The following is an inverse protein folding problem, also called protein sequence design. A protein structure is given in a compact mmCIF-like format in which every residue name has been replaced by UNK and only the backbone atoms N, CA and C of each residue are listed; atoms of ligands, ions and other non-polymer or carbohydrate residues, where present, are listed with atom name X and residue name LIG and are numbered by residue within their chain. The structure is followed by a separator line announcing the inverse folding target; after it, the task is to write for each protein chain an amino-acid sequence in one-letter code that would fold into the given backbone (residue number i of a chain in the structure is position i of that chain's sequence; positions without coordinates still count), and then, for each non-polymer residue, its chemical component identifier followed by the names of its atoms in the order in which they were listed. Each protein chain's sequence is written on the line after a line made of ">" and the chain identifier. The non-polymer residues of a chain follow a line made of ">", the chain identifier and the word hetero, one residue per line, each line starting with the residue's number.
data_IF_758804274722
#
_entry.id   IF_758804274722
#
_cell.length_a   1.000
_cell.length_b   1.000
_cell.length_c   1.000
_cell.angle_alpha   90.00
_cell.angle_beta   90.00
_cell.angle_gamma   90.00
#
_symmetry.space_group_name_H-M   'P 1'
#
loop_
_entity.id
_entity.type
_entity.pdbx_description
1 polymer ?
#
# COMPACT_ATOMS: atom_id res chain seq x y z
N UNK A 1 -42.99 25.76 20.23
CA UNK A 1 -42.10 26.63 20.05
C UNK A 1 -40.22 25.23 20.69
N UNK A 2 -40.40 24.76 21.71
CA UNK A 2 -39.31 24.16 22.74
C UNK A 2 -39.58 22.55 21.41
N UNK A 3 -39.96 22.26 20.93
CA UNK A 3 -40.10 21.29 19.82
C UNK A 3 -39.40 21.44 18.64
N UNK A 4 -39.55 22.78 18.13
CA UNK A 4 -38.77 23.06 16.67
C UNK A 4 -37.37 23.35 17.21
N UNK A 5 -36.70 23.90 18.19
CA UNK A 5 -35.30 23.64 18.19
C UNK A 5 -34.60 22.52 18.89
N UNK A 6 -35.51 21.41 18.98
CA UNK A 6 -34.96 20.17 19.69
C UNK A 6 -35.08 19.59 18.23
N UNK A 7 -35.88 19.61 17.05
CA UNK A 7 -35.67 18.68 15.97
C UNK A 7 -34.18 19.51 14.89
N UNK A 8 -34.58 20.76 14.89
CA UNK A 8 -32.91 21.63 14.35
C UNK A 8 -31.99 21.03 15.12
N UNK A 9 -31.54 20.82 16.37
CA UNK A 9 -30.26 20.52 16.83
C UNK A 9 -30.68 18.55 16.78
N UNK A 10 -31.31 17.92 16.69
CA UNK A 10 -31.35 16.84 15.93
C UNK A 10 -30.59 17.01 14.84
N UNK A 11 -31.36 17.20 13.48
CA UNK A 11 -31.37 17.35 12.07
C UNK A 11 -29.68 17.89 12.06
N UNK A 12 -28.55 18.60 12.97
CA UNK A 12 -27.51 19.11 12.60
C UNK A 12 -27.21 17.99 13.05
N UNK A 13 -27.14 17.08 14.31
CA UNK A 13 -26.43 15.82 15.11
C UNK A 13 -26.37 14.83 13.67
N UNK A 14 -27.49 14.49 12.79
CA UNK A 14 -27.27 13.73 12.17
C UNK A 14 -26.77 14.19 11.05
N UNK A 15 -26.53 15.27 10.35
CA UNK A 15 -25.36 15.91 9.52
C UNK A 15 -24.36 15.72 9.61
N UNK A 16 -23.61 16.45 11.07
CA UNK A 16 -22.10 15.74 11.35
C UNK A 16 -21.57 14.25 11.61
N UNK A 17 -22.63 13.53 11.97
CA UNK A 17 -22.47 12.31 11.81
C UNK A 17 -22.83 11.74 10.60
N UNK A 18 -22.98 12.31 9.29
CA UNK A 18 -22.89 12.00 7.98
C UNK A 18 -21.76 12.11 7.65
N UNK A 19 -20.92 13.00 7.75
CA UNK A 19 -19.88 13.56 7.66
C UNK A 19 -18.65 13.11 7.98
N UNK A 20 -19.03 12.33 9.42
CA UNK A 20 -17.70 12.04 10.22
C UNK A 20 -17.86 10.35 9.76
N UNK A 21 -18.72 9.72 8.95
CA UNK A 21 -18.85 8.73 8.20
C UNK A 21 -18.08 8.57 6.79
N UNK A 22 -18.14 9.85 6.00
CA UNK A 22 -17.59 9.92 4.96
C UNK A 22 -15.88 10.15 4.64
N UNK A 23 -15.90 10.72 6.23
CA UNK A 23 -14.08 11.02 6.31
C UNK A 23 -13.49 9.40 6.39
N UNK A 24 -14.41 8.64 7.55
CA UNK A 24 -13.96 7.33 7.99
C UNK A 24 -14.13 6.53 6.86
N UNK A 25 -14.48 6.32 5.52
CA UNK A 25 -14.50 5.13 4.45
C UNK A 25 -13.21 5.23 3.87
N UNK A 26 -11.99 6.41 4.03
CA UNK A 26 -10.94 6.30 3.36
C UNK A 26 -9.60 5.92 4.10
N UNK A 27 -9.60 4.86 3.66
CA UNK A 27 -8.40 3.86 4.12
C UNK A 27 -7.03 3.80 3.71
N UNK A 28 -6.24 4.29 4.30
CA UNK A 28 -5.52 4.41 3.84
C UNK A 28 -4.23 3.27 3.45
N UNK A 29 -4.21 2.51 2.50
CA UNK A 29 -3.33 1.05 2.81
C UNK A 29 -2.17 1.16 2.52
N UNK A 30 -1.16 -0.30 3.39
CA UNK A 30 0.54 -0.14 3.59
C UNK A 30 0.89 -1.43 3.55
N UNK A 31 2.10 -1.32 2.89
CA UNK A 31 2.79 -2.78 2.89
C UNK A 31 3.18 -2.69 3.52
N UNK A 32 4.30 -3.61 4.02
CA UNK A 32 5.49 -3.55 5.08
C UNK A 32 6.63 -4.76 5.10
N UNK A 33 7.38 -4.44 5.35
CA UNK A 33 8.66 -5.23 4.96
C UNK A 33 9.14 -5.98 6.45
N UNK A 34 9.13 -7.49 6.05
CA UNK A 34 9.36 -8.15 7.45
C UNK A 34 10.55 -7.64 8.38
N UNK A 35 11.36 -7.11 7.78
CA UNK A 35 12.99 -6.86 8.76
C UNK A 35 13.68 -5.82 7.82
N UNK A 36 14.85 -5.20 8.33
CA UNK A 36 15.64 -4.44 7.36
C UNK A 36 16.78 -5.21 6.75
N UNK A 37 17.46 -5.98 7.40
CA UNK A 37 17.81 -6.92 6.72
C UNK A 37 17.38 -8.04 5.65
N UNK A 38 16.33 -8.21 5.93
CA UNK A 38 15.71 -9.05 4.96
C UNK A 38 15.73 -7.75 3.16
N UNK A 39 14.54 -6.90 3.97
CA UNK A 39 15.15 -5.49 2.55
C UNK A 39 16.25 -5.43 1.68
N UNK A 40 17.01 -5.22 2.57
CA UNK A 40 18.44 -5.00 1.97
C UNK A 40 19.38 -6.08 1.33
N UNK A 41 18.61 -7.03 1.72
CA UNK A 41 19.48 -8.20 0.97
C UNK A 41 18.69 -8.20 -0.06
N UNK A 42 17.14 -8.45 -0.05
CA UNK A 42 16.48 -8.74 -1.46
C UNK A 42 16.88 -7.20 -2.38
N UNK A 43 16.71 -6.09 -1.99
CA UNK A 43 17.50 -5.23 -2.76
C UNK A 43 19.08 -5.35 -3.41
N UNK A 44 19.80 -5.87 -2.91
CA UNK A 44 20.84 -6.52 -3.17
C UNK A 44 21.08 -7.35 -4.21
N UNK A 45 19.75 -8.43 -3.97
CA UNK A 45 20.31 -9.85 -4.81
C UNK A 45 19.21 -10.12 -5.77
N UNK A 46 18.24 -8.62 -6.33
CA UNK A 46 17.20 -8.97 -7.18
C UNK A 46 16.06 -9.24 -6.65
N UNK A 47 15.63 -9.69 -5.08
CA UNK A 47 14.50 -10.17 -4.71
C UNK A 47 14.02 -9.67 -3.65
N UNK A 48 13.02 -8.57 -4.12
CA UNK A 48 12.33 -8.12 -3.41
C UNK A 48 11.13 -8.29 -2.68
N UNK A 49 11.14 -8.51 -1.32
CA UNK A 49 10.13 -9.09 -0.75
C UNK A 49 8.97 -7.64 0.45
N UNK A 50 7.53 -7.93 -0.29
CA UNK A 50 7.02 -7.20 0.54
C UNK A 50 5.66 -7.66 0.88
N UNK A 51 5.03 -7.35 2.49
CA UNK A 51 3.97 -7.91 2.93
C UNK A 51 2.72 -6.61 2.30
N UNK A 52 1.54 -7.70 1.30
CA UNK A 52 0.86 -6.58 1.37
C UNK A 52 -0.18 -6.82 2.37
N UNK A 53 -1.52 -5.32 2.04
CA UNK A 53 -2.46 -5.43 3.38
C UNK A 53 -3.39 -6.47 2.36
N UNK A 54 -4.48 -6.94 3.65
CA UNK A 54 -5.15 -8.25 2.95
C UNK A 54 -6.31 -7.59 2.22
N UNK A 55 -6.53 -5.81 1.96
CA UNK A 55 -7.09 -6.02 0.98
C UNK A 55 -7.28 -5.91 -0.04
N UNK A 56 -5.69 -6.08 -0.74
CA UNK A 56 -5.02 -6.00 -2.14
C UNK A 56 -5.18 -7.86 -2.45
N UNK A 57 -5.60 -8.15 -3.24
CA UNK A 57 -6.55 -9.57 -3.92
C UNK A 57 -5.30 -10.31 -4.62
N UNK A 58 -5.38 -11.98 -4.81
CA UNK A 58 -4.59 -12.01 -5.44
C UNK A 58 -4.74 -11.26 -6.73
N UNK A 59 -6.05 -11.57 -6.93
CA UNK A 59 -6.60 -11.35 -8.91
C UNK A 59 -6.17 -10.14 -8.83
N UNK A 60 -5.85 -9.10 -8.15
CA UNK A 60 -5.09 -7.75 -8.66
C UNK A 60 -3.78 -7.84 -8.88
N UNK A 61 -3.46 -8.26 -7.93
CA UNK A 61 -2.04 -8.44 -7.83
C UNK A 61 -1.35 -8.85 -9.34
N UNK A 62 -2.16 -10.18 -9.97
CA UNK A 62 -1.87 -10.65 -10.92
C UNK A 62 -2.11 -10.09 -12.16
N UNK A 63 -3.02 -9.22 -11.75
CA UNK A 63 -3.54 -8.61 -12.83
C UNK A 63 -2.49 -7.47 -13.31
N UNK A 64 -2.32 -6.53 -12.15
CA UNK A 64 -1.54 -5.23 -12.60
C UNK A 64 -0.09 -5.54 -12.55
N UNK A 65 0.65 -6.72 -12.27
CA UNK A 65 2.18 -7.17 -12.39
C UNK A 65 2.40 -7.23 -14.05
N UNK A 66 1.35 -7.80 -15.05
CA UNK A 66 1.07 -7.82 -16.40
C UNK A 66 1.91 -7.01 -16.97
N UNK A 67 1.63 -5.19 -16.16
CA UNK A 67 1.75 -4.05 -16.74
C UNK A 67 3.49 -4.04 -16.55
N UNK A 68 4.13 -4.96 -15.87
CA UNK A 68 5.56 -4.36 -15.69
C UNK A 68 6.23 -5.38 -15.95
N UNK A 69 6.17 -6.45 -16.95
CA UNK A 69 7.07 -7.62 -16.96
C UNK A 69 8.15 -7.59 -17.72
N UNK A 70 8.61 -6.65 -17.87
CA UNK A 70 9.82 -5.83 -18.65
C UNK A 70 10.93 -5.40 -17.86
N UNK A 71 10.19 -5.31 -16.19
CA UNK A 71 11.04 -4.91 -15.35
C UNK A 71 11.24 -5.80 -14.11
N UNK A 72 9.99 -6.31 -13.86
CA UNK A 72 9.99 -7.39 -12.97
C UNK A 72 8.91 -8.55 -12.93
N UNK A 73 9.19 -9.65 -12.57
CA UNK A 73 8.17 -10.77 -12.20
C UNK A 73 7.26 -10.63 -10.76
N UNK A 74 6.16 -11.05 -10.59
CA UNK A 74 5.45 -11.06 -9.00
C UNK A 74 5.56 -12.58 -8.55
N UNK A 75 6.01 -12.98 -8.13
CA UNK A 75 5.09 -13.97 -6.95
C UNK A 75 4.28 -13.45 -5.76
N UNK A 76 3.53 -14.06 -5.70
CA UNK A 76 2.45 -13.69 -4.71
C UNK A 76 2.11 -15.05 -3.56
N UNK A 77 2.23 -14.91 -2.58
CA UNK A 77 1.74 -16.25 -1.67
C UNK A 77 0.45 -15.62 -0.82
N UNK A 78 -0.56 -16.42 -1.34
CA UNK A 78 -1.77 -15.95 -0.93
C UNK A 78 -2.14 -15.86 0.41
N UNK A 79 -1.13 -16.78 1.10
CA UNK A 79 -1.49 -17.52 2.59
C UNK A 79 -0.41 -16.33 3.66
N UNK A 80 0.17 -16.14 3.01
CA UNK A 80 1.05 -14.85 4.06
C UNK A 80 1.30 -13.47 3.53
N UNK A 81 0.04 -13.41 2.41
CA UNK A 81 0.31 -11.93 1.53
C UNK A 81 1.89 -11.68 0.96
N UNK A 82 2.65 -12.01 1.10
CA UNK A 82 3.95 -11.86 0.56
C UNK A 82 3.64 -11.33 -0.67
N UNK A 83 4.19 -10.41 -1.28
CA UNK A 83 4.89 -10.58 -2.85
C UNK A 83 6.02 -10.61 -2.73
N UNK A 84 7.02 -11.29 -4.01
CA UNK A 84 8.17 -11.24 -4.38
C UNK A 84 8.40 -10.43 -5.75
N UNK A 85 9.44 -9.56 -5.77
CA UNK A 85 9.54 -8.96 -7.04
C UNK A 85 10.71 -9.21 -7.55
N UNK A 86 10.97 -9.96 -8.48
CA UNK A 86 12.15 -10.49 -9.03
C UNK A 86 12.51 -9.49 -9.98
N UNK A 87 13.57 -8.98 -10.07
CA UNK A 87 14.01 -7.77 -11.34
C UNK A 87 14.58 -8.71 -11.86
N UNK A 88 14.54 -8.06 -13.80
CA UNK A 88 14.52 -8.20 -14.56
C UNK A 88 16.27 -7.82 -14.54
N UNK A 89 16.11 -6.44 -14.19
CA UNK A 89 17.49 -5.59 -14.33
C UNK A 89 17.13 -4.94 -12.91
N UNK A 90 18.37 -5.06 -11.83
CA UNK A 90 18.30 -4.94 -10.38
C UNK A 90 19.44 -3.05 -10.55
N UNK A 91 18.26 -2.27 -11.11
CA UNK A 91 19.07 -0.96 -10.83
C UNK A 91 18.08 -0.11 -10.12
N UNK A 92 18.25 0.86 -9.45
CA UNK A 92 17.46 2.30 -9.23
C UNK A 92 15.99 2.35 -9.94
N UNK A 93 16.38 2.91 -11.11
CA UNK A 93 15.22 2.98 -12.58
C UNK A 93 14.23 1.50 -12.28
N UNK A 94 14.50 0.30 -12.19
CA UNK A 94 13.82 -0.70 -12.70
C UNK A 94 13.01 -0.91 -11.38
N UNK A 95 13.54 -0.68 -9.85
CA UNK A 95 13.24 -0.68 -8.77
C UNK A 95 12.19 0.33 -8.35
N UNK A 96 12.27 1.86 -8.91
CA UNK A 96 11.54 2.71 -9.05
C UNK A 96 10.20 2.37 -9.26
N UNK A 97 9.98 1.23 -10.38
CA UNK A 97 8.60 0.60 -10.64
C UNK A 97 8.24 0.14 -9.94
N UNK A 98 8.45 -0.63 -8.90
CA UNK A 98 7.73 -0.98 -7.88
C UNK A 98 6.77 -0.12 -7.03
N UNK A 99 6.99 1.12 -6.78
CA UNK A 99 5.67 1.95 -6.60
C UNK A 99 4.68 2.14 -7.47
N UNK A 100 4.90 2.26 -8.55
CA UNK A 100 3.82 2.00 -9.42
C UNK A 100 2.99 0.95 -9.36
N UNK A 101 3.77 -0.46 -9.05
CA UNK A 101 2.45 -1.57 -8.94
C UNK A 101 2.07 -1.45 -7.34
N UNK A 102 2.92 -0.68 -6.36
CA UNK A 102 2.25 -0.44 -5.31
C UNK A 102 0.85 0.10 -5.26
N UNK A 103 1.09 1.28 -5.83
CA UNK A 103 0.40 2.70 -6.29
C UNK A 103 -1.40 2.11 -7.15
N UNK A 104 -0.96 1.21 -8.20
CA UNK A 104 -1.98 0.12 -9.04
C UNK A 104 -2.88 -0.32 -7.48
N UNK A 105 -2.21 -0.70 -6.71
CA UNK A 105 -2.83 -1.63 -5.48
C UNK A 105 -3.39 -0.78 -4.26
N UNK A 106 -3.64 0.83 -4.62
CA UNK A 106 -3.73 1.58 -4.05
C UNK A 106 -2.87 1.93 -2.41
N UNK A 107 -1.73 1.15 -2.54
CA UNK A 107 -0.89 1.14 -0.93
C UNK A 107 -0.53 2.66 -1.58
N UNK A 108 0.21 3.22 -0.27
CA UNK A 108 0.72 4.63 -0.35
C UNK A 108 1.68 4.81 0.63
N UNK A 109 2.29 3.65 1.11
CA UNK A 109 3.07 3.36 2.12
C UNK A 109 3.93 1.99 2.15
N UNK A 110 4.88 2.09 2.98
CA UNK A 110 5.20 0.86 3.44
C UNK A 110 6.32 1.31 4.64
N UNK A 111 6.13 0.19 5.84
CA UNK A 111 6.35 -0.13 6.87
C UNK A 111 7.85 -0.88 6.92
N UNK A 112 8.51 -0.36 7.22
CA UNK A 112 10.14 -0.78 7.80
C UNK A 112 10.28 -1.11 8.89
N UNK A 113 10.24 -1.69 9.45
CA UNK A 113 9.92 -2.19 11.32
C UNK A 113 9.00 -1.37 11.67
N UNK A 114 8.98 -0.27 12.72
CA UNK A 114 8.58 0.40 13.52
C UNK A 114 8.21 1.87 12.59
N UNK A 115 8.35 2.49 11.36
CA UNK A 115 8.70 3.30 10.41
C UNK A 115 7.73 3.38 9.68
N UNK A 116 7.02 4.49 9.05
CA UNK A 116 6.53 4.17 8.18
C UNK A 116 6.65 5.04 6.92
N UNK A 117 6.90 4.60 5.71
CA UNK A 117 7.51 5.69 4.71
C UNK A 117 6.44 5.76 3.43
N UNK A 118 5.97 6.80 3.35
CA UNK A 118 5.51 6.70 1.52
C UNK A 118 5.94 6.52 0.65
N UNK A 119 5.48 6.27 -0.61
CA UNK A 119 6.37 5.56 -1.40
C UNK A 119 7.89 5.93 -1.38
N UNK A 120 7.88 7.38 -1.96
CA UNK A 120 8.72 8.64 -2.20
C UNK A 120 9.78 8.39 -1.23
N UNK A 121 9.48 8.41 -0.21
CA UNK A 121 10.68 7.95 0.90
C UNK A 121 11.57 6.77 1.15
N UNK A 122 10.43 6.09 0.98
CA UNK A 122 10.70 4.40 1.04
C UNK A 122 11.77 4.22 -0.39
N UNK A 123 11.74 4.88 -1.51
CA UNK A 123 12.15 4.47 -2.64
C UNK A 123 13.63 5.42 -2.40
N UNK A 124 13.51 6.32 -1.68
CA UNK A 124 14.97 7.24 -1.84
C UNK A 124 15.62 6.10 -0.53
N UNK A 125 14.75 6.05 0.76
CA UNK A 125 15.89 5.23 1.51
C UNK A 125 16.12 3.89 1.29
N UNK A 126 15.50 3.17 0.69
CA UNK A 126 16.06 1.53 0.72
C UNK A 126 15.69 1.20 -0.71
N UNK A 127 15.49 1.90 -2.01
CA UNK A 127 15.38 0.90 -3.52
C UNK A 127 16.37 1.77 -4.13
N UNK A 128 16.95 3.09 -3.76
CA UNK A 128 17.59 3.50 -4.81
C UNK A 128 19.52 2.82 -4.47
#
# INVERSE_FOLDING_TARGET
>A
LSNLCTMKKVTLLVLALGLNLLVFGQKTLSASAKNLAELKGGVASGHIQLTLPNEVTEENVIMYAKFYTNMFTVDFDAKSHVATFHMIANDPNARRVILRFLSANQIVAVQVENKSYDLGAFFENYLQ
#
